data_IF_853626856448
#
_entry.id   IF_853626856448
#
_cell.length_a   1.000
_cell.length_b   1.000
_cell.length_c   1.000
_cell.angle_alpha   90.00
_cell.angle_beta   90.00
_cell.angle_gamma   90.00
#
_symmetry.space_group_name_H-M   'P 1'
#
loop_
_entity.id
_entity.type
_entity.pdbx_description
1 polymer ?
#
# COMPACT_ATOMS: atom_id res chain seq x y z
N UNK A 1 -16.64 29.56 -17.62
CA UNK A 1 -15.80 28.91 -17.97
C UNK A 1 -14.76 28.52 -16.62
N UNK A 2 -14.40 27.23 -16.80
CA UNK A 2 -14.10 26.59 -15.55
C UNK A 2 -12.72 27.10 -15.26
N UNK A 3 -12.18 26.97 -13.58
CA UNK A 3 -11.15 27.66 -13.21
C UNK A 3 -10.12 26.50 -13.80
N UNK A 4 -8.75 27.18 -13.55
CA UNK A 4 -7.08 26.35 -13.98
C UNK A 4 -7.35 24.77 -13.73
N UNK A 5 -7.73 24.78 -12.21
CA UNK A 5 -7.45 23.51 -11.98
C UNK A 5 -8.59 22.56 -11.89
N UNK A 6 -9.62 22.81 -12.34
CA UNK A 6 -10.75 21.83 -12.62
C UNK A 6 -10.77 20.67 -12.88
N UNK A 7 -9.45 20.23 -14.14
CA UNK A 7 -9.50 19.04 -13.93
C UNK A 7 -8.71 18.28 -13.22
N UNK A 8 -7.86 18.90 -12.24
CA UNK A 8 -6.83 18.54 -11.54
C UNK A 8 -7.97 17.62 -10.20
N UNK A 9 -8.83 18.69 -10.02
CA UNK A 9 -9.96 18.95 -9.09
C UNK A 9 -11.39 17.66 -9.44
N UNK A 10 -11.55 17.31 -10.55
CA UNK A 10 -12.18 16.47 -11.33
C UNK A 10 -11.19 15.06 -10.93
N UNK A 11 -10.26 14.62 -11.25
CA UNK A 11 -9.26 13.92 -11.32
C UNK A 11 -9.13 13.53 -9.68
N UNK A 12 -9.32 14.26 -8.48
CA UNK A 12 -8.87 13.85 -7.76
C UNK A 12 -10.28 12.95 -6.69
N UNK A 13 -11.25 13.95 -7.33
CA UNK A 13 -12.55 13.56 -6.85
C UNK A 13 -12.98 12.39 -6.99
N UNK A 14 -12.93 11.94 -8.34
CA UNK A 14 -12.64 10.35 -9.03
C UNK A 14 -11.99 9.25 -8.30
N UNK A 15 -10.78 9.99 -8.03
CA UNK A 15 -9.85 8.89 -7.08
C UNK A 15 -10.19 8.68 -5.60
N UNK A 16 -11.15 9.59 -5.28
CA UNK A 16 -11.91 9.47 -3.49
C UNK A 16 -12.93 8.65 -3.82
N UNK A 17 -13.60 8.98 -4.88
CA UNK A 17 -14.69 7.65 -5.42
C UNK A 17 -14.24 6.56 -5.35
N UNK A 18 -13.36 5.92 -6.11
CA UNK A 18 -12.20 4.76 -6.31
C UNK A 18 -12.08 3.98 -5.28
N UNK A 19 -11.31 5.08 -4.49
CA UNK A 19 -10.63 4.36 -2.92
C UNK A 19 -12.24 4.41 -2.17
N UNK A 20 -13.33 5.08 -2.00
CA UNK A 20 -15.01 4.73 -1.14
C UNK A 20 -15.09 2.90 -2.00
N UNK A 21 -14.81 3.43 -3.12
CA UNK A 21 -15.66 1.83 -3.86
C UNK A 21 -14.77 0.84 -2.86
N UNK A 22 -13.54 0.92 -3.20
CA UNK A 22 -12.63 0.01 -2.85
C UNK A 22 -12.67 -0.49 -1.23
N UNK A 23 -12.80 0.47 -0.47
CA UNK A 23 -13.39 0.56 0.66
C UNK A 23 -14.67 -0.42 0.84
N UNK A 24 -15.63 -0.17 0.37
CA UNK A 24 -17.21 -0.76 0.07
C UNK A 24 -16.50 -2.21 -0.03
N UNK A 25 -15.53 -2.34 -1.32
CA UNK A 25 -15.36 -3.76 -1.64
C UNK A 25 -14.59 -4.29 -0.62
N UNK A 26 -13.92 -3.86 -0.18
CA UNK A 26 -12.77 -4.67 0.87
C UNK A 26 -13.81 -5.05 1.89
N UNK A 27 -14.83 -4.20 2.67
CA UNK A 27 -15.62 -4.79 3.15
C UNK A 27 -16.34 -5.94 3.00
N UNK A 28 -16.65 -5.90 2.27
CA UNK A 28 -17.89 -6.92 1.07
C UNK A 28 -17.14 -7.96 1.62
N UNK A 29 -15.90 -8.33 1.16
CA UNK A 29 -14.67 -9.45 0.97
C UNK A 29 -14.44 -10.11 2.38
N UNK A 30 -13.98 -8.93 3.30
CA UNK A 30 -14.04 -9.52 4.72
C UNK A 30 -15.29 -10.03 5.46
N UNK A 31 -16.34 -9.54 4.86
CA UNK A 31 -17.60 -9.90 5.92
C UNK A 31 -18.00 -11.69 5.03
N UNK A 32 -17.47 -12.37 3.91
CA UNK A 32 -17.17 -13.43 3.45
C UNK A 32 -16.11 -14.56 4.27
N UNK A 33 -15.73 -13.88 5.64
CA UNK A 33 -14.59 -14.28 6.21
C UNK A 33 -13.41 -14.98 5.26
N UNK A 34 -12.78 -14.38 4.24
CA UNK A 34 -11.98 -14.90 3.24
C UNK A 34 -10.65 -16.06 3.88
N UNK A 35 -10.76 -16.36 4.98
CA UNK A 35 -9.52 -17.13 5.64
C UNK A 35 -10.31 -18.28 6.32
N UNK A 36 -9.53 -18.95 5.99
CA UNK A 36 -9.53 -20.84 7.04
C UNK A 36 -8.88 -20.87 7.79
N UNK A 37 -9.03 -20.59 9.62
CA UNK A 37 -8.34 -21.05 10.14
C UNK A 37 -8.27 -23.09 10.08
N UNK A 38 -7.10 -23.48 10.22
CA UNK A 38 -6.67 -24.40 10.24
C UNK A 38 -5.82 -25.23 11.39
N UNK A 39 -6.07 -25.87 12.04
CA UNK A 39 -5.53 -26.74 13.79
C UNK A 39 -4.96 -27.57 13.61
N UNK A 40 -3.89 -28.05 13.19
CA UNK A 40 -3.38 -29.61 13.36
C UNK A 40 -2.28 -29.63 14.39
N UNK A 41 -2.62 -31.11 15.09
CA UNK A 41 -1.85 -31.25 16.40
C UNK A 41 -1.67 -32.83 16.41
N UNK A 42 0.43 -32.68 16.07
CA UNK A 42 1.17 -33.63 16.02
C UNK A 42 1.39 -34.61 17.47
N UNK A 43 0.61 -35.40 17.96
CA UNK A 43 0.57 -36.16 19.24
C UNK A 43 2.05 -36.75 19.36
N UNK A 44 2.54 -37.19 18.30
CA UNK A 44 4.05 -37.71 18.85
C UNK A 44 5.22 -36.62 18.60
N UNK A 45 5.61 -35.77 18.59
CA UNK A 45 5.94 -34.60 18.89
C UNK A 45 5.56 -33.51 19.66
N UNK A 46 4.43 -33.49 20.10
CA UNK A 46 3.52 -32.73 20.74
C UNK A 46 2.90 -31.34 20.31
N UNK A 47 3.47 -30.96 19.15
CA UNK A 47 2.94 -29.95 18.13
C UNK A 47 1.37 -29.33 18.22
N UNK A 48 0.96 -28.37 18.21
CA UNK A 48 -0.32 -27.85 17.82
C UNK A 48 0.31 -26.77 16.81
N UNK A 49 -0.26 -27.07 15.57
CA UNK A 49 0.04 -25.85 14.66
C UNK A 49 -1.06 -25.46 13.75
N UNK A 50 -0.99 -23.90 13.87
CA UNK A 50 -2.36 -22.95 13.26
C UNK A 50 -2.18 -22.27 12.10
N UNK A 51 -2.27 -22.66 11.46
CA UNK A 51 -2.24 -22.29 9.78
C UNK A 51 -3.64 -21.00 9.22
N UNK A 52 -3.23 -20.52 8.50
CA UNK A 52 -4.27 -19.45 7.52
C UNK A 52 -4.01 -19.72 6.66
N UNK A 53 -5.39 -20.13 6.34
CA UNK A 53 -5.29 -20.26 4.22
C UNK A 53 -6.30 -19.40 4.26
N UNK A 54 -6.07 -18.57 2.71
CA UNK A 54 -6.38 -17.10 2.92
C UNK A 54 -6.87 -17.59 1.22
N UNK A 55 -8.12 -17.15 0.92
CA UNK A 55 -8.83 -17.16 -0.20
C UNK A 55 -8.63 -15.69 -1.21
N UNK A 56 -8.13 -15.92 -2.84
CA UNK A 56 -7.83 -15.47 -3.19
C UNK A 56 -8.30 -13.86 -3.58
N UNK A 57 -7.75 -12.64 -3.37
CA UNK A 57 -8.54 -11.46 -3.37
C UNK A 57 -8.68 -11.23 -4.49
N UNK A 58 -10.33 -10.36 -4.65
CA UNK A 58 -10.79 -10.02 -6.36
C UNK A 58 -10.34 -9.66 -6.96
N UNK A 59 -10.17 -9.59 -8.41
CA UNK A 59 -9.39 -8.94 -9.43
C UNK A 59 -9.75 -7.71 -9.24
N UNK A 60 -10.92 -7.04 -8.87
CA UNK A 60 -11.83 -6.11 -8.74
C UNK A 60 -11.07 -4.83 -8.38
N UNK A 61 -10.69 -5.18 -7.02
CA UNK A 61 -9.53 -4.91 -6.44
C UNK A 61 -8.74 -3.91 -6.70
N UNK A 62 -7.11 -4.75 -7.58
CA UNK A 62 -6.62 -4.84 -8.51
C UNK A 62 -6.70 -4.00 -9.61
N UNK A 63 -8.19 -3.51 -10.17
CA UNK A 63 -9.08 -2.93 -11.18
C UNK A 63 -9.21 -1.31 -10.62
N UNK A 64 -9.51 -1.82 -9.68
CA UNK A 64 -9.94 -0.38 -8.96
C UNK A 64 -8.36 0.38 -8.35
N UNK A 65 -7.49 -0.56 -7.94
CA UNK A 65 -6.04 -0.07 -7.53
C UNK A 65 -5.37 0.92 -8.39
N UNK A 66 -5.45 0.59 -9.64
CA UNK A 66 -5.13 0.61 -10.69
C UNK A 66 -5.65 2.13 -11.62
N UNK A 67 -7.01 2.21 -11.64
CA UNK A 67 -7.73 3.13 -12.01
C UNK A 67 -7.67 4.23 -10.86
N UNK A 68 -7.02 4.15 -9.54
CA UNK A 68 -6.89 5.58 -8.66
C UNK A 68 -5.23 5.82 -9.28
N UNK A 69 -4.27 4.67 -8.89
CA UNK A 69 -3.15 5.28 -9.33
C UNK A 69 -2.81 6.16 -10.83
N UNK A 70 -3.65 5.69 -11.70
CA UNK A 70 -3.76 6.58 -12.99
C UNK A 70 -4.56 8.16 -12.82
N UNK A 71 -5.17 8.16 -11.73
CA UNK A 71 -5.80 9.36 -12.05
C UNK A 71 -5.16 9.98 -10.94
N UNK A 72 -4.53 9.65 -9.62
CA UNK A 72 -3.66 10.39 -9.13
C UNK A 72 -2.24 11.08 -9.83
N UNK A 73 -1.67 9.84 -10.48
CA UNK A 73 -0.93 10.06 -11.30
C UNK A 73 -1.16 11.36 -12.76
N UNK A 74 -2.10 11.03 -13.29
CA UNK A 74 -2.83 11.83 -14.46
C UNK A 74 -3.04 13.59 -13.58
N UNK A 75 -3.46 13.59 -12.36
CA UNK A 75 -3.24 14.37 -11.88
C UNK A 75 -2.24 15.61 -12.30
N UNK A 76 -0.98 14.84 -11.40
CA UNK A 76 0.15 15.54 -11.28
C UNK A 76 0.69 16.48 -12.70
N UNK A 77 0.22 15.43 -14.09
CA UNK A 77 0.39 15.63 -15.20
C UNK A 77 -0.08 16.75 -15.89
N UNK A 78 -1.64 16.86 -15.41
CA UNK A 78 -2.49 17.70 -15.47
C UNK A 78 -2.15 19.33 -15.23
N UNK A 79 -1.31 18.73 -13.86
CA UNK A 79 -1.34 20.21 -13.00
C UNK A 79 0.02 21.05 -13.75
N UNK A 80 0.87 20.41 -14.42
CA UNK A 80 1.77 20.54 -15.38
C UNK A 80 1.14 21.45 -16.32
N UNK A 81 0.57 20.85 -16.92
CA UNK A 81 0.04 21.44 -17.96
C UNK A 81 -0.97 22.94 -17.78
N UNK A 82 -1.50 22.85 -16.75
CA UNK A 82 -2.09 23.88 -16.42
C UNK A 82 -1.24 25.35 -15.73
N UNK A 83 -0.06 24.54 -15.57
CA UNK A 83 0.95 25.62 -14.41
C UNK A 83 1.69 26.38 -15.80
N UNK A 84 2.13 25.35 -16.82
CA UNK A 84 2.54 26.15 -18.38
C UNK A 84 1.89 27.35 -19.12
N UNK A 85 0.30 26.76 -18.94
CA UNK A 85 -0.69 27.52 -19.49
C UNK A 85 -1.12 28.98 -18.75
N UNK A 86 -1.03 28.40 -16.92
CA UNK A 86 -0.59 30.25 -16.26
C UNK A 86 0.15 31.00 -16.19
N UNK A 87 1.45 30.21 -16.99
CA UNK A 87 2.41 31.26 -17.22
C UNK A 87 2.73 31.98 -18.72
N UNK A 88 1.57 31.60 -19.50
CA UNK A 88 1.34 32.17 -20.72
C UNK A 88 1.96 31.23 -21.46
N UNK A 89 2.16 30.50 -21.69
CA UNK A 89 2.33 29.74 -22.90
C UNK A 89 0.94 29.23 -23.09
N UNK A 90 0.71 29.12 -24.87
CA UNK A 90 -0.68 28.41 -25.44
C UNK A 90 -0.31 27.25 -26.49
N UNK A 91 -0.50 26.09 -26.27
CA UNK A 91 -0.51 25.17 -27.81
C UNK A 91 -0.69 25.68 -28.98
N UNK A 92 0.18 25.80 -29.71
CA UNK A 92 -0.23 26.02 -31.23
C UNK A 92 -1.42 25.69 -31.96
N UNK A 93 -1.58 24.08 -31.99
CA UNK A 93 -2.38 23.07 -32.56
C UNK A 93 -2.89 22.30 -32.19
N UNK A 94 -4.16 22.09 -32.60
CA UNK A 94 -4.68 20.93 -32.07
C UNK A 94 -5.06 19.71 -32.85
N UNK A 95 -4.77 18.57 -32.81
CA UNK A 95 -3.84 17.44 -32.14
C UNK A 95 -2.88 18.04 -31.85
N UNK A 96 -1.73 17.85 -30.91
CA UNK A 96 -0.51 18.13 -30.83
C UNK A 96 0.49 17.27 -32.14
N UNK A 97 1.56 18.13 -32.16
CA UNK A 97 2.49 17.26 -33.30
C UNK A 97 3.42 16.59 -32.47
N UNK A 98 3.75 14.85 -33.27
CA UNK A 98 4.20 14.05 -32.51
C UNK A 98 5.69 14.50 -31.57
N UNK A 99 6.56 15.71 -31.83
CA UNK A 99 7.75 15.81 -31.76
C UNK A 99 7.41 17.78 -30.56
N UNK A 100 6.21 17.78 -30.38
CA UNK A 100 5.55 18.70 -29.75
C UNK A 100 6.54 18.92 -28.32
N UNK A 101 6.54 19.73 -27.64
CA UNK A 101 7.01 20.34 -26.42
C UNK A 101 6.32 20.03 -25.48
N UNK A 102 5.19 20.20 -25.44
CA UNK A 102 3.85 20.04 -24.71
C UNK A 102 3.78 18.30 -24.58
N UNK A 103 4.24 17.49 -25.50
CA UNK A 103 3.98 15.89 -25.09
C UNK A 103 5.35 15.76 -24.15
N UNK A 104 6.23 16.39 -24.06
CA UNK A 104 7.49 16.20 -23.10
C UNK A 104 6.82 16.61 -21.37
N UNK A 105 5.45 17.34 -21.54
CA UNK A 105 5.15 17.93 -20.11
C UNK A 105 4.82 16.60 -19.29
N UNK A 106 5.56 16.08 -18.39
CA UNK A 106 5.21 15.34 -17.49
C UNK A 106 5.88 15.39 -16.20
N UNK A 107 5.00 14.92 -14.80
CA UNK A 107 5.35 15.52 -13.71
C UNK A 107 6.79 14.47 -13.10
N UNK A 108 7.89 15.01 -12.95
CA UNK A 108 8.96 14.53 -12.52
C UNK A 108 8.78 13.70 -11.03
N UNK A 109 9.04 12.15 -11.05
CA UNK A 109 9.17 11.96 -9.61
C UNK A 109 10.31 11.43 -9.82
N UNK A 110 11.63 11.66 -9.05
CA UNK A 110 13.17 11.31 -9.03
C UNK A 110 13.47 10.76 -7.74
N UNK A 111 14.83 10.09 -8.00
CA UNK A 111 15.55 9.84 -6.61
C UNK A 111 16.37 10.34 -6.03
N UNK A 112 16.93 11.84 -7.04
CA UNK A 112 18.18 12.26 -6.63
C UNK A 112 17.78 13.74 -7.07
N UNK A 113 18.88 14.93 -6.64
CA UNK A 113 19.08 16.25 -7.10
C UNK A 113 19.69 16.05 -8.33
N UNK A 114 20.43 15.58 -8.83
CA UNK A 114 21.36 15.13 -10.37
C UNK A 114 19.82 14.96 -11.22
N UNK A 115 19.37 13.83 -10.65
CA UNK A 115 18.37 13.21 -11.78
C UNK A 115 16.81 14.13 -12.11
N UNK A 116 16.98 15.17 -11.15
CA UNK A 116 15.66 16.30 -11.22
C UNK A 116 16.53 16.96 -12.36
N UNK A 117 17.48 17.81 -11.58
CA UNK A 117 18.39 18.61 -12.93
C UNK A 117 18.02 18.45 -14.44
N UNK A 118 18.30 16.70 -14.59
CA UNK A 118 18.48 16.50 -16.02
C UNK A 118 17.24 16.17 -16.85
N UNK A 119 16.19 16.41 -15.81
CA UNK A 119 14.99 15.97 -16.38
C UNK A 119 13.81 17.61 -16.67
N UNK A 120 14.30 18.52 -15.90
CA UNK A 120 13.61 19.66 -15.23
C UNK A 120 13.48 20.33 -16.57
N UNK A 121 14.95 20.23 -17.18
CA UNK A 121 15.03 21.58 -18.79
C UNK A 121 13.69 20.95 -19.31
N UNK A 122 13.61 19.77 -19.20
CA UNK A 122 12.97 19.14 -20.52
C UNK A 122 11.26 18.80 -20.09
N UNK A 123 10.78 18.55 -18.95
CA UNK A 123 9.76 18.15 -18.16
C UNK A 123 8.85 19.15 -17.79
N UNK A 124 9.62 20.89 -17.56
CA UNK A 124 9.23 21.67 -16.38
C UNK A 124 9.07 23.33 -17.42
N UNK A 125 9.52 22.81 -18.78
CA UNK A 125 9.78 23.85 -19.84
C UNK A 125 9.23 25.34 -19.64
N UNK A 126 7.86 24.85 -19.50
CA UNK A 126 7.09 26.23 -19.51
C UNK A 126 6.62 26.88 -18.36
N UNK A 127 6.84 26.16 -17.12
CA UNK A 127 6.08 26.49 -15.93
C UNK A 127 7.34 27.17 -14.83
N UNK A 128 7.01 28.37 -14.17
CA UNK A 128 8.13 29.90 -13.11
C UNK A 128 8.76 28.70 -12.52
N UNK A 129 9.72 30.00 -12.21
CA UNK A 129 10.71 28.91 -11.49
C UNK A 129 10.52 28.63 -10.06
N UNK A 130 9.57 29.46 -9.78
CA UNK A 130 8.65 29.09 -8.40
C UNK A 130 8.21 28.05 -8.23
N UNK A 131 7.21 27.59 -9.38
CA UNK A 131 6.29 26.43 -9.69
C UNK A 131 7.69 25.23 -9.74
N UNK A 132 8.56 25.23 -10.13
CA UNK A 132 9.90 24.31 -10.11
C UNK A 132 9.94 23.89 -9.15
N UNK A 133 10.61 25.25 -7.88
CA UNK A 133 11.06 24.57 -6.97
C UNK A 133 10.41 24.28 -5.96
N UNK A 134 8.69 24.19 -5.81
CA UNK A 134 7.88 24.11 -5.56
C UNK A 134 7.76 22.47 -5.69
N UNK A 135 7.94 21.71 -7.12
CA UNK A 135 7.84 20.76 -7.26
C UNK A 135 8.58 19.92 -6.91
N UNK A 136 10.11 20.39 -6.87
CA UNK A 136 11.18 19.79 -6.45
C UNK A 136 11.25 19.40 -5.04
N UNK A 137 10.48 20.43 -4.09
CA UNK A 137 10.63 20.00 -2.48
C UNK A 137 9.59 18.60 -2.23
N UNK A 138 8.68 18.29 -3.51
CA UNK A 138 8.20 17.28 -3.01
C UNK A 138 8.62 15.83 -3.80
N UNK A 139 9.91 16.35 -4.48
CA UNK A 139 10.55 14.57 -4.93
C UNK A 139 10.95 14.11 -3.70
N UNK A 140 11.17 12.53 -4.60
CA UNK A 140 11.33 11.64 -3.12
C UNK A 140 12.31 11.67 -2.47
N UNK A 141 13.18 12.53 -2.86
CA UNK A 141 14.70 12.30 -1.94
C UNK A 141 14.56 13.83 -1.05
N UNK A 142 13.47 14.67 -1.05
CA UNK A 142 13.33 15.81 -0.33
C UNK A 142 12.62 15.25 0.65
N UNK A 143 11.92 14.16 0.50
CA UNK A 143 10.28 14.09 1.11
C UNK A 143 10.52 12.15 2.39
N UNK A 144 12.22 12.12 2.12
CA UNK A 144 12.21 10.55 3.35
C UNK A 144 12.36 11.40 4.25
N UNK A 145 11.96 11.33 5.19
CA UNK A 145 12.72 12.26 6.67
C UNK A 145 14.39 11.27 7.14
N UNK A 146 14.02 10.01 7.04
CA UNK A 146 15.27 9.04 7.54
C UNK A 146 15.33 8.00 6.64
N UNK A 147 16.68 7.71 6.47
CA UNK A 147 17.30 6.66 5.81
C UNK A 147 16.81 5.21 5.84
N UNK A 148 16.09 4.62 4.91
CA UNK A 148 15.68 3.37 4.55
C UNK A 148 13.94 3.66 4.99
N UNK A 149 12.80 5.65 5.18
CA UNK A 149 11.94 5.45 4.90
C UNK A 149 11.52 5.42 3.50
N UNK A 150 10.58 5.04 3.23
CA UNK A 150 9.83 4.88 0.93
C UNK A 150 8.84 6.06 1.32
N UNK A 151 9.49 7.10 0.43
CA UNK A 151 8.79 7.86 -0.16
C UNK A 151 7.04 7.34 -1.17
N UNK A 152 6.26 8.27 -0.25
CA UNK A 152 4.75 7.74 -1.32
C UNK A 152 4.63 8.40 -2.72
N UNK A 153 5.41 9.44 -3.19
CA UNK A 153 5.62 9.89 -4.56
C UNK A 153 6.38 8.88 -5.18
N UNK A 154 7.58 7.95 -5.01
CA UNK A 154 8.35 6.95 -5.55
C UNK A 154 7.13 6.05 -5.24
N UNK A 155 6.45 5.52 -4.42
CA UNK A 155 5.63 4.63 -4.30
C UNK A 155 4.69 4.92 -5.60
N UNK A 156 4.10 5.89 -5.55
CA UNK A 156 3.34 6.08 -6.85
C UNK A 156 3.53 5.85 -8.14
N UNK A 157 5.04 6.09 -8.25
CA UNK A 157 5.80 6.06 -9.56
C UNK A 157 5.53 4.79 -9.85
N UNK A 158 6.55 4.04 -8.74
CA UNK A 158 6.44 2.16 -8.84
C UNK A 158 5.14 1.27 -9.30
N UNK A 159 4.33 1.90 -8.30
CA UNK A 159 2.85 0.69 -8.02
C UNK A 159 2.14 1.76 -10.11
N UNK A 160 2.13 2.59 -10.34
CA UNK A 160 1.66 3.41 -11.60
C UNK A 160 2.43 2.60 -12.74
N UNK A 161 3.70 2.08 -12.61
CA UNK A 161 4.45 1.70 -13.49
C UNK A 161 3.83 0.27 -13.54
N UNK A 162 3.91 -0.55 -12.55
CA UNK A 162 3.28 -2.35 -12.29
C UNK A 162 2.06 -1.97 -13.29
N UNK A 163 0.80 -1.21 -12.94
CA UNK A 163 -0.39 -1.32 -13.33
C UNK A 163 -0.25 -0.79 -14.94
N UNK A 164 0.74 -0.61 -15.78
CA UNK A 164 0.70 -0.67 -17.02
C UNK A 164 1.17 -1.64 -17.53
N UNK A 165 1.48 -2.60 -16.84
CA UNK A 165 1.53 -3.97 -17.39
C UNK A 165 1.19 -4.96 -16.88
N UNK A 166 0.49 -4.68 -15.75
CA UNK A 166 -0.40 -5.94 -14.76
C UNK A 166 -0.80 -5.05 -13.81
N UNK A 167 -1.86 -5.94 -13.36
CA UNK A 167 -2.71 -5.73 -11.80
C UNK A 167 -1.63 -5.34 -11.10
N UNK A 168 -1.21 -4.63 -10.13
CA UNK A 168 -0.89 -4.99 -8.74
C UNK A 168 -1.00 -5.97 -7.92
N UNK A 169 -0.40 -6.22 -7.79
CA UNK A 169 -0.53 -7.86 -6.59
C UNK A 169 -0.96 -7.05 -5.41
N UNK A 170 -1.93 -7.94 -4.86
CA UNK A 170 -2.21 -7.83 -3.12
C UNK A 170 -2.88 -9.18 -2.86
N UNK A 171 -2.59 -9.54 -1.44
CA UNK A 171 -2.84 -10.60 -0.92
C UNK A 171 -3.40 -10.20 0.42
N UNK A 172 -4.47 -11.20 0.86
CA UNK A 172 -5.17 -11.26 1.92
C UNK A 172 -4.29 -11.13 2.90
N UNK A 173 -3.53 -10.21 4.07
CA UNK A 173 -2.85 -10.88 4.93
C UNK A 173 -1.87 -9.89 5.60
N UNK A 174 -2.07 -8.78 6.20
CA UNK A 174 -1.96 -8.39 7.43
C UNK A 174 -2.45 -8.70 8.44
N UNK A 175 -1.73 -9.71 9.81
CA UNK A 175 -2.36 -9.69 10.61
C UNK A 175 -1.79 -9.08 11.49
N UNK A 176 -2.64 -7.92 11.85
CA UNK A 176 -2.76 -6.57 12.98
C UNK A 176 -3.00 -7.78 14.31
N UNK A 177 -3.14 -8.74 14.44
CA UNK A 177 -3.30 -9.51 16.10
C UNK A 177 -4.01 -10.87 15.99
N UNK A 178 -3.59 -11.60 16.47
CA UNK A 178 -4.32 -12.99 16.51
C UNK A 178 -4.51 -13.25 18.07
N UNK A 179 -5.53 -13.74 18.36
CA UNK A 179 -5.67 -14.17 19.61
C UNK A 179 -6.82 -15.39 19.78
N UNK A 180 -5.88 -16.32 20.73
CA UNK A 180 -6.06 -18.13 21.15
C UNK A 180 -6.98 -17.82 22.25
N UNK A 181 -8.09 -18.23 22.09
CA UNK A 181 -9.04 -18.34 23.11
C UNK A 181 -8.99 -19.88 23.23
N UNK A 182 -8.94 -20.56 24.19
CA UNK A 182 -8.65 -22.47 24.56
C UNK A 182 -9.21 -22.29 25.78
N UNK A 183 -10.03 -23.95 25.97
CA UNK A 183 -10.50 -23.94 27.61
C UNK A 183 -8.86 -23.79 27.96
N UNK A 184 -8.87 -23.47 29.59
CA UNK A 184 -7.92 -24.10 30.50
C UNK A 184 -7.29 -25.24 30.61
N UNK A 185 -5.98 -25.31 30.09
CA UNK A 185 -5.23 -26.63 30.27
C UNK A 185 -5.50 -27.00 31.54
N UNK A 186 -6.08 -28.02 31.95
CA UNK A 186 -6.01 -29.06 32.98
C UNK A 186 -4.98 -29.06 33.57
N UNK A 187 -4.91 -28.16 34.65
CA UNK A 187 -3.80 -28.19 35.68
C UNK A 187 -3.29 -29.61 35.81
N UNK A 188 -1.89 -29.66 35.12
CA UNK A 188 -1.10 -31.05 35.88
C UNK A 188 -0.96 -31.69 34.16
N UNK A 189 -1.93 -31.77 33.53
CA UNK A 189 -1.68 -32.60 32.25
C UNK A 189 -0.50 -32.25 31.03
N UNK A 190 -0.05 -31.18 31.21
CA UNK A 190 1.02 -30.90 30.64
C UNK A 190 1.38 -29.29 30.75
N UNK A 191 2.42 -28.73 30.13
CA UNK A 191 2.82 -27.69 30.19
C UNK A 191 2.88 -27.33 29.12
N UNK A 192 3.05 -25.69 27.97
CA UNK A 192 3.41 -25.30 26.93
C UNK A 192 4.92 -25.19 27.29
N UNK A 193 5.38 -25.74 26.43
CA UNK A 193 7.35 -26.03 26.20
C UNK A 193 8.32 -24.76 25.54
N UNK A 194 6.79 -24.70 24.54
CA UNK A 194 7.39 -24.06 23.23
C UNK A 194 6.67 -23.22 22.51
N UNK A 195 6.87 -22.21 21.93
CA UNK A 195 5.76 -20.87 21.41
C UNK A 195 6.95 -20.87 20.31
N UNK A 196 6.16 -20.70 18.86
CA UNK A 196 6.74 -20.08 17.37
C UNK A 196 5.38 -19.55 16.92
N UNK A 197 6.00 -18.38 16.65
CA UNK A 197 5.24 -17.38 15.29
C UNK A 197 6.32 -17.00 14.34
N UNK A 198 6.20 -17.70 13.52
CA UNK A 198 7.36 -17.81 12.29
C UNK A 198 7.17 -16.64 11.69
N UNK A 199 6.24 -15.76 11.10
CA UNK A 199 5.49 -14.88 10.29
C UNK A 199 4.68 -13.88 10.95
N UNK A 200 5.17 -13.20 12.20
CA UNK A 200 4.78 -12.71 12.97
C UNK A 200 4.88 -10.79 12.89
N UNK A 201 4.52 -9.76 12.47
CA UNK A 201 3.31 -9.65 11.82
C UNK A 201 4.36 -9.79 10.04
N UNK A 202 3.44 -10.07 9.54
CA UNK A 202 3.98 -10.37 8.06
C UNK A 202 2.62 -10.75 6.88
N UNK A 203 2.84 -10.88 6.01
CA UNK A 203 2.09 -11.30 4.94
C UNK A 203 2.10 -12.47 5.22
N UNK A 204 0.50 -12.90 4.66
CA UNK A 204 0.06 -14.25 4.98
C UNK A 204 0.26 -14.69 2.72
N UNK A 205 0.55 -16.10 2.93
CA UNK A 205 0.27 -16.61 1.12
C UNK A 205 -0.89 -17.60 1.98
N UNK A 206 -0.96 -18.61 1.05
CA UNK A 206 -1.68 -20.03 1.21
C UNK A 206 -0.68 -20.82 2.26
N UNK A 207 -1.76 -21.17 3.37
CA UNK A 207 -0.94 -21.99 4.28
C UNK A 207 0.20 -21.95 5.25
N UNK A 208 -0.25 -20.44 5.46
CA UNK A 208 -0.06 -19.47 6.15
C UNK A 208 0.75 -20.11 7.91
N UNK A 209 2.18 -20.82 8.28
CA UNK A 209 1.59 -20.94 10.36
C UNK A 209 1.68 -20.06 10.76
N UNK A 210 0.87 -19.60 11.30
CA UNK A 210 0.99 -18.14 12.10
C UNK A 210 1.17 -18.46 13.48
N UNK A 211 1.12 -19.90 14.05
CA UNK A 211 1.55 -20.12 15.51
C UNK A 211 1.72 -21.72 15.45
N UNK A 212 2.60 -21.81 16.37
CA UNK A 212 3.36 -22.81 16.66
C UNK A 212 3.16 -23.52 18.32
N UNK A 213 2.49 -24.44 19.21
CA UNK A 213 2.76 -24.73 20.33
C UNK A 213 2.98 -26.09 20.73
N UNK A 214 3.89 -26.12 21.50
CA UNK A 214 4.64 -27.47 21.71
C UNK A 214 4.18 -27.63 23.35
N UNK A 215 3.69 -29.15 23.94
CA UNK A 215 3.15 -29.57 24.93
C UNK A 215 4.01 -30.04 25.66
N UNK A 216 4.22 -30.35 26.40
CA UNK A 216 5.51 -31.00 27.20
C UNK A 216 4.79 -31.55 28.76
N UNK A 217 4.44 -33.04 28.69
CA UNK A 217 4.29 -34.14 27.71
C UNK A 217 3.24 -33.92 26.83
N UNK A 218 3.33 -34.72 25.50
CA UNK A 218 2.69 -34.68 24.91
C UNK A 218 0.99 -34.86 24.81
N UNK A 219 -0.28 -33.69 24.33
CA UNK A 219 -1.44 -34.31 25.22
C UNK A 219 -1.77 -35.54 24.67
N UNK A 220 -2.90 -36.21 25.46
CA UNK A 220 -3.30 -37.49 24.52
C UNK A 220 -4.55 -36.88 23.58
N UNK A 221 -5.39 -35.79 23.59
CA UNK A 221 -6.46 -35.25 22.69
C UNK A 221 -5.87 -33.60 22.99
N UNK A 222 -6.24 -33.15 21.38
CA UNK A 222 -6.27 -31.67 21.76
C UNK A 222 -7.77 -31.79 21.19
N UNK A 223 -8.21 -30.74 21.83
CA UNK A 223 -9.69 -30.17 21.54
C UNK A 223 -9.74 -29.68 19.75
N UNK A 224 -10.83 -30.27 18.88
CA UNK A 224 -10.11 -29.47 17.55
C UNK A 224 -10.92 -27.80 18.07
N UNK A 225 -10.11 -27.17 17.01
CA UNK A 225 -10.45 -25.74 16.98
C UNK A 225 -12.01 -25.49 16.28
N UNK A 226 -12.97 -24.93 16.83
CA UNK A 226 -14.11 -23.99 16.91
C UNK A 226 -15.00 -24.98 18.06
N UNK A 227 -14.70 -25.92 18.80
CA UNK A 227 -15.25 -26.36 19.64
C UNK A 227 -14.33 -26.68 21.20
N UNK A 228 -13.15 -26.45 20.74
CA UNK A 228 -12.53 -26.12 22.07
C UNK A 228 -11.26 -24.68 22.38
N UNK A 229 -10.91 -24.74 21.00
CA UNK A 229 -10.02 -23.32 20.82
C UNK A 229 -10.58 -22.34 19.55
N UNK A 230 -10.55 -21.30 20.12
CA UNK A 230 -11.21 -20.20 18.86
C UNK A 230 -9.59 -19.03 18.50
N UNK A 231 -10.12 -18.94 17.38
CA UNK A 231 -8.92 -18.33 16.83
C UNK A 231 -9.73 -16.78 16.61
N UNK A 232 -9.49 -15.43 16.93
CA UNK A 232 -9.61 -14.21 16.68
C UNK A 232 -8.85 -13.66 15.82
N UNK A 233 -8.98 -13.12 14.85
CA UNK A 233 -7.92 -12.27 14.07
C UNK A 233 -8.12 -11.27 13.33
N UNK A 234 -7.40 -9.97 12.99
CA UNK A 234 -7.68 -9.24 12.06
C UNK A 234 -6.37 -9.15 11.18
N UNK A 235 -7.56 -8.72 9.70
CA UNK A 235 -6.17 -9.21 8.92
C UNK A 235 -6.69 -7.88 7.67
N UNK A 236 -5.83 -7.29 7.00
CA UNK A 236 -6.25 -6.34 5.94
C UNK A 236 -5.56 -7.00 3.99
N UNK A 237 -5.99 -6.54 3.42
CA UNK A 237 -5.65 -6.30 2.09
C UNK A 237 -4.20 -5.65 1.88
N UNK A 238 -3.09 -5.99 1.71
CA UNK A 238 -1.83 -5.47 1.65
C UNK A 238 -1.29 -5.56 0.28
N UNK A 239 -0.44 -4.41 -0.38
CA UNK A 239 0.48 -5.11 -1.37
C UNK A 239 1.43 -6.27 -1.26
N UNK A 240 1.47 -7.06 -2.36
CA UNK A 240 2.39 -8.01 -2.14
C UNK A 240 2.69 -7.96 -3.70
N UNK A 241 4.01 -6.73 -3.84
CA UNK A 241 4.75 -6.96 -4.87
C UNK A 241 5.94 -7.80 -4.37
N UNK A 242 6.15 -8.30 -5.13
CA UNK A 242 7.51 -9.40 -5.11
C UNK A 242 9.14 -8.42 -5.09
N UNK A 243 9.07 -7.29 -6.00
CA UNK A 243 10.29 -6.22 -5.72
C UNK A 243 9.98 -5.37 -4.48
N UNK A 244 9.34 -5.84 -3.20
CA UNK A 244 9.42 -4.85 -2.17
C UNK A 244 8.48 -3.21 -1.83
N UNK A 245 7.90 -3.21 -3.25
CA UNK A 245 7.80 -1.78 -3.54
C UNK A 245 6.31 -1.95 -2.31
N UNK A 246 5.67 -1.36 -2.00
CA UNK A 246 4.84 -1.23 -0.96
C UNK A 246 4.47 -2.87 0.15
N UNK A 247 5.25 -3.36 -0.06
CA UNK A 247 4.97 -5.00 0.34
C UNK A 247 4.91 -4.73 2.27
N UNK A 248 3.25 -5.38 2.27
CA UNK A 248 2.58 -6.02 3.49
C UNK A 248 1.89 -4.39 3.86
N UNK A 249 2.11 -3.11 2.80
CA UNK A 249 1.33 -1.89 3.25
C UNK A 249 -0.09 -1.74 3.42
N UNK A 250 -0.95 -1.84 3.96
CA UNK A 250 -2.17 -1.74 3.81
C UNK A 250 -2.79 -1.19 2.42
N UNK A 251 -3.30 -1.42 1.63
CA UNK A 251 -3.94 -0.82 0.51
C UNK A 251 -4.45 0.52 0.18
N UNK A 252 -5.90 0.67 1.52
CA UNK A 252 -6.49 1.61 1.05
C UNK A 252 -5.85 2.94 1.96
N UNK A 253 -5.34 2.77 3.40
CA UNK A 253 -4.22 3.72 4.01
C UNK A 253 -2.80 4.59 3.20
N UNK A 254 -2.51 3.25 2.20
CA UNK A 254 -1.33 3.94 1.28
C UNK A 254 -1.76 4.95 0.03
N UNK A 255 -3.57 3.90 -0.37
CA UNK A 255 -3.73 5.02 -1.14
C UNK A 255 -4.50 6.50 -0.83
N UNK A 256 -5.03 6.55 0.23
CA UNK A 256 -5.20 7.82 1.10
C UNK A 256 -4.33 8.38 1.25
N UNK A 257 -3.31 8.29 1.90
CA UNK A 257 -1.68 8.86 2.24
C UNK A 257 -0.84 9.59 0.45
N UNK A 258 -1.13 8.75 -0.46
CA UNK A 258 -1.10 9.21 -1.98
C UNK A 258 -1.77 10.36 -2.06
N UNK A 259 -3.22 10.18 -2.40
CA UNK A 259 -4.36 11.15 -2.48
C UNK A 259 -4.15 12.34 -1.65
N UNK A 260 -3.71 12.43 -0.45
CA UNK A 260 -3.53 13.46 0.56
C UNK A 260 -2.54 14.03 -0.01
N UNK A 261 -1.05 13.39 -0.30
CA UNK A 261 0.22 13.93 -0.95
C UNK A 261 -0.32 14.85 -2.67
N UNK A 262 -0.97 14.17 -3.23
CA UNK A 262 -1.14 14.69 -4.49
C UNK A 262 -2.06 15.95 -4.57
N UNK A 263 -3.21 15.85 -3.84
CA UNK A 263 -4.02 16.87 -3.10
C UNK A 263 -2.85 17.87 -2.48
N UNK A 264 -1.95 17.97 -1.48
CA UNK A 264 -1.42 19.15 -1.43
C UNK A 264 -0.04 19.39 -2.40
N UNK A 265 0.47 18.60 -3.26
CA UNK A 265 1.00 19.37 -4.68
C UNK A 265 -0.12 19.84 -5.30
N UNK A 266 -0.96 19.85 -5.47
CA UNK A 266 -2.13 20.95 -6.93
C UNK A 266 -2.42 22.23 -5.92
N UNK A 267 -2.93 22.14 -4.26
CA UNK A 267 -3.33 22.68 -4.23
C UNK A 267 -2.42 23.73 -2.77
N UNK A 268 -1.37 23.02 -2.72
CA UNK A 268 -0.47 24.04 -1.27
C UNK A 268 -0.69 24.04 0.15
N UNK A 269 -1.68 23.03 0.30
CA UNK A 269 -2.50 22.93 1.55
C UNK A 269 -2.26 21.44 2.45
N UNK A 270 -0.74 21.63 2.95
CA UNK A 270 -0.57 21.01 3.49
C UNK A 270 0.15 20.95 4.83
N UNK A 271 -1.17 20.94 5.51
CA UNK A 271 -1.03 20.46 7.41
C UNK A 271 -1.40 19.27 7.20
N UNK A 272 -0.07 18.42 7.46
CA UNK A 272 0.43 16.73 8.13
C UNK A 272 0.68 16.04 6.68
N UNK A 273 1.66 16.62 5.67
CA UNK A 273 2.42 15.79 5.13
C UNK A 273 2.99 15.06 5.18
N UNK A 274 3.84 15.17 6.61
CA UNK A 274 5.26 15.19 7.25
C UNK A 274 4.94 13.91 8.39
N UNK A 275 4.38 13.67 9.12
CA UNK A 275 4.38 12.60 9.40
C UNK A 275 4.15 10.84 8.75
N UNK A 276 4.95 10.42 8.72
CA UNK A 276 4.70 8.90 7.71
C UNK A 276 4.16 7.99 8.79
N UNK A 277 2.75 7.73 8.83
CA UNK A 277 2.01 6.88 9.26
C UNK A 277 2.51 5.49 9.73
N UNK A 278 3.41 5.34 8.62
CA UNK A 278 4.24 3.58 8.67
C UNK A 278 5.31 3.74 9.80
N UNK A 279 5.69 4.44 10.25
CA UNK A 279 6.44 5.03 11.71
C UNK A 279 6.46 3.52 12.48
N UNK A 280 5.15 3.26 12.75
CA UNK A 280 4.67 2.11 13.46
C UNK A 280 5.04 0.78 13.17
N UNK A 281 5.19 0.54 11.82
CA UNK A 281 4.33 -0.71 11.67
C UNK A 281 5.90 -1.57 10.11
N UNK A 282 7.16 -0.31 10.32
CA UNK A 282 8.01 -0.53 9.14
C UNK A 282 9.21 -0.88 10.76
N UNK A 283 9.08 -0.70 11.47
CA UNK A 283 10.27 -0.89 12.61
C UNK A 283 10.35 -2.21 12.86
N UNK A 284 9.25 -2.97 12.71
CA UNK A 284 9.35 -4.74 12.89
C UNK A 284 10.23 -5.47 11.68
N UNK A 285 10.49 -5.01 10.64
CA UNK A 285 10.83 -5.90 9.77
C UNK A 285 12.40 -5.66 9.48
N UNK A 286 12.93 -4.22 9.54
CA UNK A 286 14.54 -4.45 9.56
C UNK A 286 15.16 -5.08 10.62
N UNK A 287 14.80 -5.71 11.14
CA UNK A 287 15.81 -6.22 12.44
C UNK A 287 15.86 -7.72 11.89
N UNK A 288 16.18 -8.38 11.09
CA UNK A 288 16.93 -9.55 11.63
C UNK A 288 18.10 -9.73 10.47
N UNK A 289 19.08 -10.07 10.65
CA UNK A 289 20.54 -10.32 9.97
C UNK A 289 20.08 -11.49 9.22
#
# INVERSE_FOLDING_TARGET
>A
MSGPLTHCKARLEWAREHISQLRALNAEFQATKPYQVIGEYDSSSGWFTVQLKASPVPNRVGLLIGDILHNLRSTLDHLLWQLTIANGHVPDTFPLPKKSKWADLQFPMVDSPQAYANVANRRLWGISQQSRDRIERFQPYNMVPNPGDVSVLWMLRELSNVDKHRLPNVAVGWLHWCRIVGPPLMAGQASLAELRSPNWPGPFGEDTEIIGMRFDPPLRFMPELGKGFQVELETDIVFHEGNGIGQGMPVIETLDVMESLVHAIVYGSGKHVGSNPWHTHVKGVMTTK
#
